data_IF_552975955538
#
_entry.id   IF_552975955538
#
_cell.length_a   1.000
_cell.length_b   1.000
_cell.length_c   1.000
_cell.angle_alpha   90.00
_cell.angle_beta   90.00
_cell.angle_gamma   90.00
#
_symmetry.space_group_name_H-M   'P 1'
#
loop_
_entity.id
_entity.type
_entity.pdbx_description
1 polymer ?
#
# COMPACT_ATOMS: atom_id res chain seq x y z
N UNK A 1 10.84 -5.34 23.87
CA UNK A 1 9.97 -4.85 22.72
C UNK A 1 8.56 -4.24 22.48
N UNK A 2 8.11 -3.18 22.54
CA UNK A 2 6.94 -3.12 21.76
C UNK A 2 6.54 -2.92 20.82
N UNK A 3 5.00 -3.78 20.55
CA UNK A 3 4.76 -4.04 19.21
C UNK A 3 2.88 -3.76 19.39
N UNK A 4 2.23 -3.29 18.27
CA UNK A 4 0.92 -3.22 17.98
C UNK A 4 0.55 -4.44 17.60
N UNK A 5 -0.10 -5.62 18.13
CA UNK A 5 -0.82 -6.99 18.03
C UNK A 5 -2.08 -7.09 17.78
N UNK A 6 -2.45 -7.72 16.68
CA UNK A 6 -3.96 -8.08 16.29
C UNK A 6 -4.12 -9.65 17.57
N UNK A 7 -4.42 -9.47 18.71
CA UNK A 7 -5.40 -10.15 19.49
C UNK A 7 -6.30 -11.22 19.31
N UNK A 8 -7.62 -10.27 18.62
CA UNK A 8 -8.84 -10.01 18.59
C UNK A 8 -9.46 -9.84 17.38
N UNK A 9 -9.96 -10.45 16.39
CA UNK A 9 -10.78 -10.02 15.38
C UNK A 9 -11.96 -8.68 15.34
N UNK A 10 -12.00 -7.11 15.55
CA UNK A 10 -12.74 -6.15 15.10
C UNK A 10 -12.64 -5.59 16.76
N UNK A 11 -11.48 -5.58 17.47
CA UNK A 11 -11.24 -5.37 18.22
C UNK A 11 -9.49 -4.11 18.18
N UNK A 12 -9.52 -3.24 18.94
CA UNK A 12 -8.44 -2.72 18.83
C UNK A 12 -7.26 -3.65 19.12
N UNK A 13 -6.08 -3.10 18.45
CA UNK A 13 -4.44 -3.56 18.62
C UNK A 13 -3.69 -3.63 19.83
N UNK A 14 -3.88 -4.10 20.52
CA UNK A 14 -3.02 -4.61 22.22
C UNK A 14 -1.46 -4.15 21.62
N UNK A 15 -1.10 -3.11 22.32
CA UNK A 15 0.63 -2.20 22.65
C UNK A 15 1.20 -3.25 23.46
N UNK A 16 1.95 -4.25 23.40
CA UNK A 16 2.41 -5.10 24.31
C UNK A 16 3.66 -5.28 24.20
N UNK A 17 4.84 -5.67 25.40
CA UNK A 17 6.24 -6.35 25.41
C UNK A 17 6.14 -7.42 24.65
N UNK A 18 6.96 -7.62 23.36
CA UNK A 18 7.00 -8.77 22.61
C UNK A 18 8.75 -9.11 22.79
N UNK A 19 8.99 -10.37 23.04
CA UNK A 19 9.96 -11.26 22.70
C UNK A 19 10.64 -11.87 21.26
N UNK A 20 11.67 -11.07 21.28
CA UNK A 20 12.17 -11.41 19.54
C UNK A 20 12.27 -13.43 19.81
N UNK A 21 12.11 -13.90 18.91
CA UNK A 21 13.00 -15.02 18.46
C UNK A 21 14.46 -15.12 18.28
N UNK A 22 14.80 -15.98 17.83
CA UNK A 22 16.41 -16.20 17.46
C UNK A 22 15.54 -16.46 15.72
N UNK A 23 16.92 -15.98 14.49
CA UNK A 23 16.76 -15.84 13.33
C UNK A 23 17.32 -17.30 13.41
N UNK A 24 16.41 -17.62 12.17
CA UNK A 24 16.71 -18.60 11.12
C UNK A 24 17.04 -18.59 9.97
N UNK A 25 17.35 -19.44 9.06
CA UNK A 25 18.27 -19.04 7.85
C UNK A 25 16.93 -18.09 6.90
N UNK A 26 17.64 -17.31 6.32
CA UNK A 26 17.24 -16.30 5.61
C UNK A 26 16.52 -15.10 6.41
N UNK A 27 16.10 -14.78 7.53
CA UNK A 27 15.73 -14.44 8.33
C UNK A 27 16.72 -12.95 8.55
N UNK A 28 16.20 -11.69 8.83
CA UNK A 28 16.81 -10.39 9.44
C UNK A 28 15.97 -10.15 10.67
N UNK A 29 17.11 -9.45 11.81
CA UNK A 29 16.60 -8.24 12.33
C UNK A 29 16.88 -7.42 11.84
N UNK A 30 15.29 -6.55 11.97
CA UNK A 30 15.40 -5.07 11.44
C UNK A 30 14.73 -3.98 12.71
N UNK A 31 15.72 -3.39 13.01
CA UNK A 31 14.87 -1.82 14.11
C UNK A 31 14.14 -1.13 13.26
N UNK A 32 13.06 -1.02 13.10
CA UNK A 32 11.94 -0.09 12.80
C UNK A 32 11.93 1.50 13.17
N UNK A 33 12.27 1.93 11.57
CA UNK A 33 12.23 3.57 11.83
C UNK A 33 10.40 4.28 11.92
N UNK A 34 9.71 3.68 10.91
CA UNK A 34 8.70 4.24 10.37
C UNK A 34 8.08 2.99 9.89
N UNK A 35 6.33 3.49 9.98
CA UNK A 35 5.83 2.43 9.43
C UNK A 35 4.41 2.90 8.77
N UNK A 36 4.17 2.96 7.41
CA UNK A 36 2.83 3.36 7.13
C UNK A 36 1.56 2.26 7.48
N UNK A 37 0.00 3.12 7.62
CA UNK A 37 -0.71 2.00 7.75
C UNK A 37 -1.96 2.35 6.88
N UNK A 38 -1.93 0.85 6.28
CA UNK A 38 -2.76 0.74 4.85
C UNK A 38 -4.05 0.36 5.30
N UNK A 39 -4.96 0.56 4.23
CA UNK A 39 -6.58 -0.12 4.24
C UNK A 39 -6.75 -1.34 4.32
N UNK A 40 -5.70 -2.26 3.56
CA UNK A 40 -5.82 -3.77 3.54
C UNK A 40 -5.53 -3.89 5.06
N UNK A 41 -5.05 -3.47 6.03
CA UNK A 41 -4.72 -4.00 7.35
C UNK A 41 -6.13 -3.48 8.30
N UNK A 42 -7.09 -2.69 7.96
CA UNK A 42 -8.56 -2.63 8.15
C UNK A 42 -9.30 -4.12 7.94
N UNK A 43 -8.50 -4.84 7.03
CA UNK A 43 -9.49 -6.13 6.37
C UNK A 43 -8.59 -6.92 6.95
N UNK A 44 -7.56 -6.77 8.14
CA UNK A 44 -6.92 -7.97 8.32
C UNK A 44 -7.88 -8.26 9.91
N UNK A 45 -8.12 -6.92 10.25
CA UNK A 45 -8.63 -6.51 11.80
C UNK A 45 -10.04 -7.03 11.80
N UNK A 46 -10.58 -6.80 10.87
CA UNK A 46 -12.43 -7.02 10.42
C UNK A 46 -12.48 -8.71 9.66
N UNK A 47 -11.06 -9.51 10.09
CA UNK A 47 -11.16 -11.07 9.69
C UNK A 47 -11.53 -11.40 8.21
N UNK A 48 -11.33 -10.25 7.42
CA UNK A 48 -12.16 -10.44 5.79
C UNK A 48 -10.47 -11.04 5.18
N UNK A 49 -9.70 -11.16 5.67
CA UNK A 49 -8.30 -11.95 5.64
C UNK A 49 -7.79 -12.61 6.33
N UNK A 50 -8.61 -13.81 6.31
CA UNK A 50 -7.91 -14.94 7.02
C UNK A 50 -9.05 -15.77 8.22
N UNK A 51 -10.33 -15.32 8.64
CA UNK A 51 -10.91 -15.45 9.55
C UNK A 51 -9.95 -15.46 11.24
N UNK A 52 -9.34 -14.58 11.31
CA UNK A 52 -8.32 -14.98 12.98
C UNK A 52 -7.59 -16.13 12.70
N UNK A 53 -7.26 -17.01 11.52
CA UNK A 53 -6.39 -18.17 11.91
C UNK A 53 -5.12 -17.74 12.24
N UNK A 54 -5.01 -17.04 11.99
CA UNK A 54 -3.11 -16.77 12.08
C UNK A 54 -2.68 -15.81 13.90
N UNK A 55 -4.38 -15.91 14.80
CA UNK A 55 -4.27 -14.89 15.56
C UNK A 55 -3.47 -15.75 16.70
N UNK A 56 -2.66 -15.02 17.70
CA UNK A 56 -2.34 -13.35 17.64
C UNK A 56 -1.35 -13.42 16.82
N UNK A 57 -1.32 -12.10 16.03
CA UNK A 57 -0.14 -11.55 14.99
C UNK A 57 0.41 -9.96 15.06
N UNK A 58 1.70 -9.91 14.66
CA UNK A 58 2.24 -8.31 14.51
C UNK A 58 1.43 -7.62 13.42
N UNK A 59 1.08 -6.87 13.52
CA UNK A 59 0.72 -6.11 12.61
C UNK A 59 1.92 -4.99 11.50
N UNK A 60 1.81 -4.56 10.08
CA UNK A 60 2.10 -3.22 9.27
C UNK A 60 2.81 -4.32 8.24
N UNK A 61 3.02 -4.07 7.33
CA UNK A 61 3.50 -4.52 6.10
C UNK A 61 4.05 -3.37 5.14
N UNK A 62 4.20 -2.17 5.81
CA UNK A 62 5.18 -1.16 4.95
C UNK A 62 5.88 -0.47 5.65
N UNK A 63 7.34 -0.27 5.50
CA UNK A 63 8.36 0.51 6.44
C UNK A 63 9.34 0.61 6.29
N UNK A 64 10.06 1.33 7.18
CA UNK A 64 11.65 1.71 6.59
C UNK A 64 11.72 1.51 8.21
N UNK A 65 13.19 0.54 7.98
CA UNK A 65 13.94 0.66 9.64
C UNK A 65 15.57 0.39 8.80
N UNK A 66 16.48 -0.04 10.29
CA UNK A 66 17.91 -0.70 10.24
C UNK A 66 18.06 -1.78 10.55
N UNK A 67 18.84 -2.94 8.91
CA UNK A 67 18.88 -3.78 9.52
C UNK A 67 20.03 -3.84 10.42
N UNK A 68 19.60 -4.54 11.97
CA UNK A 68 20.64 -5.28 13.08
C UNK A 68 21.55 -6.18 12.93
N UNK A 69 21.05 -7.02 12.57
CA UNK A 69 21.38 -8.76 12.65
C UNK A 69 20.56 -9.64 11.61
N UNK A 70 21.81 -10.18 10.49
CA UNK A 70 21.59 -11.16 9.42
C UNK A 70 21.51 -12.53 9.90
N UNK A 71 20.30 -13.69 9.65
CA UNK A 71 20.56 -14.97 9.59
C UNK A 71 21.29 -15.47 8.41
N UNK A 72 21.99 -17.11 8.60
CA UNK A 72 22.26 -17.39 8.02
C UNK A 72 21.57 -17.90 6.65
N UNK A 73 22.42 -17.70 5.43
CA UNK A 73 22.01 -17.64 4.10
C UNK A 73 21.76 -16.08 3.18
N UNK A 74 21.60 -15.27 4.67
CA UNK A 74 21.28 -14.11 4.10
C UNK A 74 21.96 -13.24 3.19
N UNK A 75 22.25 -12.93 2.25
CA UNK A 75 23.00 -11.78 0.97
C UNK A 75 22.64 -10.84 0.27
N UNK A 76 21.44 -10.32 0.51
CA UNK A 76 21.09 -8.93 0.02
C UNK A 76 20.96 -8.14 0.60
N UNK A 77 21.56 -8.47 2.17
CA UNK A 77 21.46 -7.18 2.98
C UNK A 77 22.59 -7.27 4.05
N UNK A 78 22.95 -6.12 4.86
CA UNK A 78 23.91 -6.32 5.77
C UNK A 78 23.78 -5.88 7.19
N UNK A 79 23.89 -6.16 8.21
CA UNK A 79 24.10 -5.11 9.34
C UNK A 79 24.31 -3.49 9.27
N UNK A 80 23.71 -2.66 9.48
CA UNK A 80 23.64 -1.01 9.39
C UNK A 80 23.23 -0.64 8.25
N UNK A 81 22.60 -1.90 7.08
CA UNK A 81 22.11 -0.85 5.87
C UNK A 81 20.46 -0.57 6.47
N UNK A 82 20.13 0.61 5.90
CA UNK A 82 18.56 1.06 5.61
C UNK A 82 18.08 0.50 4.72
N UNK A 83 16.76 -0.32 4.72
CA UNK A 83 16.24 -0.93 4.11
C UNK A 83 14.53 -0.62 4.45
N UNK A 84 13.78 -0.53 3.10
CA UNK A 84 12.25 -0.23 2.75
C UNK A 84 12.16 -1.82 3.19
N UNK A 85 11.35 -1.67 4.02
CA UNK A 85 10.07 -3.17 4.26
C UNK A 85 8.87 -3.21 3.67
N UNK A 86 8.84 -4.10 2.61
CA UNK A 86 7.92 -4.54 2.04
C UNK A 86 7.16 -5.26 1.57
N UNK A 87 6.00 -5.72 1.76
CA UNK A 87 4.80 -6.89 1.46
C UNK A 87 4.86 -7.65 0.50
N UNK A 88 5.28 -7.34 -1.42
CA UNK A 88 5.37 -8.20 -1.82
C UNK A 88 6.86 -9.15 -1.81
N UNK A 89 7.27 -10.00 -2.40
CA UNK A 89 8.35 -10.68 -1.93
C UNK A 89 9.20 -9.92 -3.18
N UNK A 90 10.55 -10.03 -2.81
CA UNK A 90 11.50 -9.68 -3.96
C UNK A 90 12.70 -10.92 -4.10
N UNK A 91 14.09 -10.18 -4.46
CA UNK A 91 15.32 -11.83 -4.22
C UNK A 91 15.52 -11.76 -3.16
N UNK A 92 16.10 -12.56 -2.50
CA UNK A 92 16.49 -13.25 -1.33
C UNK A 92 15.72 -14.15 -1.10
N UNK A 93 16.29 -15.17 -0.04
CA UNK A 93 15.70 -16.39 0.67
C UNK A 93 13.64 -15.96 0.93
N UNK A 94 13.03 -16.64 1.04
CA UNK A 94 11.49 -16.74 1.19
C UNK A 94 11.35 -17.60 2.14
N UNK A 95 11.93 -16.52 3.79
CA UNK A 95 12.58 -17.51 4.88
C UNK A 95 11.04 -18.10 5.36
N UNK A 96 11.41 -18.86 6.08
CA UNK A 96 9.93 -19.25 7.40
C UNK A 96 9.31 -17.81 8.17
N UNK A 97 8.53 -18.50 8.12
CA UNK A 97 7.44 -17.82 9.39
C UNK A 97 8.07 -16.95 10.93
N UNK A 98 8.53 -15.82 11.08
CA UNK A 98 9.29 -15.71 12.22
C UNK A 98 8.19 -16.05 13.44
N UNK A 99 9.27 -16.05 14.45
CA UNK A 99 8.67 -16.73 15.75
C UNK A 99 8.87 -15.28 16.68
N UNK A 100 8.14 -15.14 17.80
CA UNK A 100 7.95 -14.69 19.02
C UNK A 100 7.53 -14.98 20.05
N UNK A 101 7.77 -14.24 21.41
CA UNK A 101 6.75 -14.74 22.46
C UNK A 101 6.04 -13.25 23.00
N UNK A 102 4.78 -13.78 23.27
CA UNK A 102 3.84 -12.81 24.28
C UNK A 102 3.89 -13.61 25.48
N UNK A 103 4.22 -12.99 27.00
CA UNK A 103 4.33 -13.76 27.98
C UNK A 103 4.44 -15.02 28.12
N UNK A 104 5.55 -15.22 27.71
CA UNK A 104 6.54 -16.66 27.63
C UNK A 104 5.79 -17.89 26.79
N UNK A 105 4.62 -17.40 26.03
CA UNK A 105 4.29 -18.28 24.94
C UNK A 105 4.07 -17.59 23.50
N UNK A 106 5.05 -18.83 22.50
CA UNK A 106 5.58 -18.75 21.35
C UNK A 106 3.94 -18.86 20.39
N UNK A 107 4.47 -17.22 19.92
CA UNK A 107 3.66 -17.39 18.46
C UNK A 107 4.27 -17.20 17.20
N UNK A 108 3.71 -17.03 16.14
CA UNK A 108 4.33 -17.01 14.54
C UNK A 108 3.70 -15.47 14.17
N UNK A 109 3.91 -14.52 13.26
CA UNK A 109 3.84 -13.57 12.99
C UNK A 109 3.75 -13.26 10.73
N UNK A 110 3.79 -12.57 10.47
CA UNK A 110 3.95 -12.38 8.96
C UNK A 110 5.42 -12.54 9.00
N UNK A 111 6.24 -12.54 7.65
CA UNK A 111 6.99 -12.75 6.96
C UNK A 111 7.99 -11.07 6.71
N UNK A 112 7.01 -10.36 6.97
CA UNK A 112 7.29 -9.01 7.53
C UNK A 112 6.26 -8.05 8.39
N UNK A 113 6.72 -7.57 9.36
CA UNK A 113 5.79 -6.46 10.57
C UNK A 113 6.59 -5.44 10.42
N UNK A 114 5.77 -3.96 10.26
CA UNK A 114 6.51 -3.20 10.97
C UNK A 114 5.50 -2.19 11.60
N UNK A 115 4.84 -2.60 12.61
CA UNK A 115 3.99 -1.67 13.43
C UNK A 115 4.55 -2.76 15.10
N UNK A 116 5.79 -2.30 15.40
CA UNK A 116 7.03 -3.22 16.52
C UNK A 116 8.11 -2.00 16.35
N UNK A 117 9.07 -1.88 17.09
CA UNK A 117 10.14 -1.52 17.60
C UNK A 117 11.16 -2.13 16.88
N UNK A 118 10.96 -3.48 16.88
CA UNK A 118 12.23 -5.08 16.15
C UNK A 118 11.62 -5.62 15.59
N UNK A 119 11.57 -5.96 14.00
CA UNK A 119 11.06 -7.10 12.92
C UNK A 119 12.28 -8.62 13.09
N UNK A 120 11.59 -9.30 12.84
CA UNK A 120 12.13 -10.40 12.28
C UNK A 120 11.93 -11.04 10.77
N UNK A 121 11.97 -10.55 9.96
CA UNK A 121 11.82 -10.20 8.45
C UNK A 121 12.36 -11.27 7.36
N UNK A 122 12.21 -11.65 6.31
CA UNK A 122 12.15 -12.57 5.35
C UNK A 122 13.36 -11.81 4.99
N UNK A 123 14.28 -12.08 4.29
CA UNK A 123 15.25 -11.50 3.40
C UNK A 123 14.43 -11.06 2.03
N UNK A 124 13.81 -11.44 1.48
CA UNK A 124 12.97 -11.57 0.22
C UNK A 124 11.81 -10.18 0.78
N UNK A 125 12.00 -9.68 1.61
CA UNK A 125 10.90 -8.75 1.98
C UNK A 125 11.71 -7.49 2.19
N UNK A 126 13.09 -7.13 2.09
CA UNK A 126 13.67 -5.78 2.33
C UNK A 126 14.49 -5.67 1.02
N UNK A 127 14.45 -4.31 0.49
CA UNK A 127 15.27 -3.60 -0.56
C UNK A 127 16.05 -2.37 -0.06
N UNK A 128 17.48 -2.73 0.29
CA UNK A 128 18.32 -1.61 0.33
C UNK A 128 18.13 -0.42 0.04
N UNK A 129 17.95 0.80 0.59
CA UNK A 129 18.09 1.87 -0.11
C UNK A 129 19.32 2.84 0.31
N UNK A 130 19.54 4.20 0.16
CA UNK A 130 20.42 5.12 0.37
C UNK A 130 20.61 5.32 1.53
N UNK A 131 21.23 5.78 2.34
CA UNK A 131 21.25 6.13 3.76
C UNK A 131 21.09 7.40 3.82
N UNK A 132 20.55 8.62 3.07
CA UNK A 132 20.10 9.85 3.50
C UNK A 132 18.99 9.64 2.80
N UNK A 133 18.32 8.82 2.43
CA UNK A 133 16.93 8.53 2.44
C UNK A 133 16.26 8.88 3.62
N UNK A 134 14.94 9.68 2.73
CA UNK A 134 13.71 9.96 4.13
C UNK A 134 13.10 8.82 4.55
N UNK A 135 13.26 8.17 5.83
CA UNK A 135 12.89 7.19 6.22
C UNK A 135 10.69 7.45 6.12
N UNK A 136 10.03 8.32 5.88
CA UNK A 136 8.90 8.14 5.82
C UNK A 136 8.37 7.84 4.42
N UNK A 137 9.66 8.50 3.57
CA UNK A 137 9.49 8.27 2.24
C UNK A 137 10.13 7.04 2.01
N UNK A 138 10.94 6.65 2.30
CA UNK A 138 10.83 4.97 2.44
C UNK A 138 10.03 3.66 2.33
N UNK A 139 9.09 4.53 3.73
CA UNK A 139 8.28 3.55 3.94
C UNK A 139 7.26 3.72 2.78
N UNK A 140 6.56 4.38 2.68
CA UNK A 140 5.66 4.33 1.12
C UNK A 140 6.22 3.60 0.31
N UNK A 141 7.39 3.31 -0.51
CA UNK A 141 7.88 2.35 -1.21
C UNK A 141 7.61 0.91 -0.84
N UNK A 142 7.32 0.59 0.51
CA UNK A 142 6.75 -0.97 0.99
C UNK A 142 5.55 -1.47 0.25
N UNK A 143 4.18 -0.27 0.14
CA UNK A 143 3.22 -0.49 -0.50
C UNK A 143 2.75 -0.12 -0.84
N UNK A 144 2.24 0.81 -0.50
CA UNK A 144 1.13 2.23 -1.49
C UNK A 144 1.72 3.11 -2.37
N UNK A 145 3.36 3.25 -2.34
CA UNK A 145 3.94 4.35 -3.75
C UNK A 145 3.89 3.14 -4.77
N UNK A 146 5.25 2.27 -4.61
CA UNK A 146 5.23 1.17 -5.42
C UNK A 146 3.93 0.31 -5.95
N UNK A 147 2.98 0.33 -5.15
CA UNK A 147 1.68 0.23 -6.02
C UNK A 147 0.77 0.80 -6.74
N UNK A 148 1.09 2.00 -6.42
CA UNK A 148 0.37 2.90 -7.49
C UNK A 148 1.09 3.40 -8.83
N UNK A 149 2.32 3.53 -8.74
CA UNK A 149 3.61 3.38 -9.79
C UNK A 149 3.52 2.31 -10.89
N UNK A 150 3.66 0.91 -9.94
CA UNK A 150 3.42 0.13 -10.94
C UNK A 150 1.78 -0.40 -11.10
N UNK A 151 1.32 0.23 -11.08
CA UNK A 151 -0.51 0.12 -11.28
C UNK A 151 -0.27 1.06 -12.81
N UNK A 152 0.12 2.36 -12.95
CA UNK A 152 0.49 2.84 -13.83
C UNK A 152 1.55 2.91 -14.84
N UNK A 153 2.87 2.05 -14.23
CA UNK A 153 4.04 1.73 -15.23
C UNK A 153 3.84 0.28 -16.00
N UNK A 154 3.42 -0.39 -15.24
CA UNK A 154 3.74 -1.89 -15.22
C UNK A 154 2.10 -2.52 -16.33
N UNK A 155 0.96 -1.83 -15.58
CA UNK A 155 -0.17 -2.94 -15.96
C UNK A 155 -0.77 -1.88 -16.57
N UNK A 156 -0.94 -0.57 -16.78
CA UNK A 156 -2.16 0.16 -17.17
C UNK A 156 -1.83 -0.02 -18.87
N UNK A 157 -0.95 0.29 -19.21
CA UNK A 157 -0.50 0.29 -20.76
C UNK A 157 -1.13 1.87 -20.92
N UNK A 158 -0.80 2.55 -20.00
CA UNK A 158 -1.40 4.13 -20.69
C UNK A 158 -0.36 4.73 -21.68
N UNK A 159 -1.24 5.69 -22.44
CA UNK A 159 -0.73 6.69 -23.43
C UNK A 159 -0.95 8.32 -23.76
N UNK A 160 0.54 8.38 -23.63
CA UNK A 160 0.33 10.30 -23.68
C UNK A 160 -1.42 10.60 -24.13
N UNK A 161 -1.75 11.22 -23.32
CA UNK A 161 -3.06 12.17 -23.69
C UNK A 161 -4.38 11.25 -23.34
N UNK A 162 -4.39 9.75 -22.93
CA UNK A 162 -5.65 9.49 -22.50
C UNK A 162 -5.93 10.11 -21.23
N UNK A 163 -7.59 9.61 -21.39
CA UNK A 163 -7.97 10.20 -20.09
C UNK A 163 -8.16 9.34 -19.04
N UNK A 164 -7.97 9.57 -17.94
CA UNK A 164 -7.74 8.59 -16.49
C UNK A 164 -8.59 9.20 -15.53
N UNK A 165 -9.57 8.21 -15.12
CA UNK A 165 -10.42 8.43 -13.61
C UNK A 165 -9.64 7.59 -12.29
N UNK A 166 -9.65 8.09 -11.35
CA UNK A 166 -9.01 7.25 -10.03
C UNK A 166 -9.89 7.69 -9.73
N UNK A 167 -10.59 6.43 -8.69
CA UNK A 167 -11.66 6.03 -7.92
C UNK A 167 -11.16 5.48 -6.55
N UNK A 168 -12.06 6.47 -5.18
CA UNK A 168 -11.17 6.61 -4.19
C UNK A 168 -10.10 7.00 -4.00
N UNK A 169 -9.91 8.23 -3.54
CA UNK A 169 -8.67 9.06 -3.50
C UNK A 169 -8.43 9.20 -2.30
N UNK A 170 -8.07 7.37 -1.49
CA UNK A 170 -7.10 7.69 -0.27
C UNK A 170 -5.63 7.47 -0.11
N UNK A 171 -4.75 6.47 0.67
CA UNK A 171 -3.86 6.99 0.14
C UNK A 171 -2.64 5.83 -1.25
N UNK A 172 -3.36 4.91 -1.42
CA UNK A 172 -2.80 4.74 -3.02
C UNK A 172 -3.28 5.38 -4.04
N UNK A 173 -4.67 5.68 -4.27
CA UNK A 173 -5.56 6.75 -5.01
C UNK A 173 -4.77 7.92 -5.38
N UNK A 174 -4.44 8.72 -4.46
CA UNK A 174 -3.64 10.11 -4.32
C UNK A 174 -2.51 9.48 -5.15
N UNK A 175 -1.51 8.63 -4.80
CA UNK A 175 -0.17 8.11 -5.55
C UNK A 175 -0.33 8.27 -6.81
N UNK A 176 -1.68 7.28 -7.20
CA UNK A 176 -2.35 6.49 -8.59
C UNK A 176 -2.54 7.87 -10.12
N UNK A 177 -2.85 9.14 -9.31
CA UNK A 177 -3.36 10.28 -9.61
C UNK A 177 -1.64 10.73 -9.63
N UNK A 178 -0.73 11.30 -9.10
CA UNK A 178 0.11 11.49 -9.55
C UNK A 178 1.15 10.98 -10.45
N UNK A 179 1.07 9.48 -10.33
CA UNK A 179 1.54 8.14 -11.34
C UNK A 179 1.25 8.54 -12.69
N UNK A 180 -0.03 8.97 -13.05
CA UNK A 180 -0.71 9.13 -14.26
C UNK A 180 -0.61 10.25 -14.56
N UNK A 181 -0.43 11.47 -14.30
CA UNK A 181 0.41 12.83 -14.37
C UNK A 181 1.94 12.40 -15.33
N UNK A 182 2.33 12.11 -14.28
CA UNK A 182 4.08 11.42 -14.55
C UNK A 182 4.13 11.06 -16.07
N UNK A 183 3.11 9.83 -15.82
CA UNK A 183 3.30 9.07 -17.22
C UNK A 183 2.38 9.72 -18.81
N UNK A 184 2.18 11.16 -18.56
CA UNK A 184 1.23 12.00 -19.67
C UNK A 184 0.05 11.64 -19.86
N UNK A 185 -0.97 11.43 -19.11
CA UNK A 185 -2.10 11.65 -19.15
C UNK A 185 -2.78 12.64 -19.42
N UNK A 186 -3.50 13.33 -20.08
CA UNK A 186 -4.49 14.32 -20.97
C UNK A 186 -5.07 14.99 -19.80
N UNK A 187 -6.05 13.88 -19.04
CA UNK A 187 -7.12 14.60 -18.41
C UNK A 187 -7.64 13.35 -17.19
N UNK A 188 -7.19 13.95 -15.86
CA UNK A 188 -7.14 12.98 -15.02
C UNK A 188 -8.43 13.39 -14.03
N UNK A 189 -9.63 12.43 -14.12
CA UNK A 189 -10.25 12.99 -12.93
C UNK A 189 -10.46 12.16 -11.59
N UNK A 190 -10.25 12.98 -10.38
CA UNK A 190 -10.30 11.64 -9.39
C UNK A 190 -11.78 12.15 -8.74
N UNK A 191 -12.24 10.35 -8.54
CA UNK A 191 -13.63 10.27 -7.85
C UNK A 191 -13.49 9.99 -6.61
N UNK A 192 -14.19 10.65 -5.99
CA UNK A 192 -14.40 10.64 -4.13
C UNK A 192 -15.50 11.11 -3.42
N UNK A 193 -15.88 10.12 -2.84
CA UNK A 193 -17.29 11.19 -2.13
C UNK A 193 -17.02 12.03 -0.73
N UNK A 194 -15.78 11.91 -0.25
CA UNK A 194 -15.40 13.27 0.41
C UNK A 194 -14.58 14.03 -0.01
N UNK A 195 -15.35 14.98 -0.44
CA UNK A 195 -15.05 16.96 -0.71
C UNK A 195 -13.85 16.77 0.03
N UNK A 196 -13.68 17.03 0.97
CA UNK A 196 -12.30 17.79 1.96
C UNK A 196 -11.14 17.02 1.23
N UNK A 197 -11.35 15.78 0.53
CA UNK A 197 -9.97 15.50 -0.10
C UNK A 197 -9.28 16.45 -1.60
N UNK A 198 -10.79 17.46 -2.14
CA UNK A 198 -10.62 17.99 -3.46
C UNK A 198 -9.29 18.37 -3.88
N UNK A 199 -9.08 19.39 -2.50
CA UNK A 199 -7.47 20.34 -2.75
C UNK A 199 -6.48 19.23 -2.90
N UNK A 200 -6.63 18.17 -2.30
CA UNK A 200 -5.16 17.29 -2.21
C UNK A 200 -5.16 16.35 -3.48
N UNK A 201 -6.37 15.97 -3.85
CA UNK A 201 -6.34 15.77 -5.17
C UNK A 201 -6.04 16.03 -6.28
N UNK A 202 -6.63 17.53 -6.58
CA UNK A 202 -5.71 18.85 -7.06
C UNK A 202 -4.26 18.59 -7.31
N UNK A 203 -4.34 18.84 -6.18
CA UNK A 203 -2.50 18.87 -5.59
C UNK A 203 -1.63 17.95 -6.25
N UNK A 204 -2.24 16.34 -6.42
CA UNK A 204 -1.33 14.90 -6.95
C UNK A 204 -1.54 15.15 -8.03
N UNK A 205 -1.86 15.93 -8.99
CA UNK A 205 -2.40 16.54 -10.43
C UNK A 205 -3.47 16.23 -10.92
N UNK A 206 -4.45 15.50 -10.09
CA UNK A 206 -6.10 15.81 -10.89
C UNK A 206 -6.31 17.03 -11.68
N UNK A 207 -7.10 17.30 -12.60
CA UNK A 207 -7.63 18.25 -13.25
C UNK A 207 -8.80 18.44 -13.16
N UNK A 208 -9.50 17.48 -12.41
CA UNK A 208 -10.93 17.48 -11.84
C UNK A 208 -10.85 16.93 -10.62
N UNK A 209 -12.50 16.99 -9.76
CA UNK A 209 -12.72 16.28 -9.30
C UNK A 209 -14.01 15.73 -8.80
N UNK A 210 -14.12 14.81 -8.68
CA UNK A 210 -16.12 14.84 -8.72
C UNK A 210 -16.67 13.67 -7.33
N UNK A 211 -17.91 13.95 -7.10
CA UNK A 211 -18.10 13.09 -5.85
C UNK A 211 -18.27 11.70 -6.41
N UNK A 212 -19.16 11.83 -7.66
CA UNK A 212 -19.48 10.38 -8.27
C UNK A 212 -19.22 10.47 -9.56
N UNK A 213 -19.60 9.19 -10.68
CA UNK A 213 -19.54 9.07 -11.81
C UNK A 213 -20.35 9.89 -12.70
N UNK A 214 -21.60 10.13 -12.21
CA UNK A 214 -22.48 10.83 -13.12
C UNK A 214 -22.32 12.13 -13.50
N UNK A 215 -21.32 13.05 -12.90
CA UNK A 215 -20.37 14.54 -12.82
C UNK A 215 -19.63 14.44 -13.52
N UNK A 216 -19.04 13.17 -14.11
CA UNK A 216 -17.80 13.18 -14.97
C UNK A 216 -18.32 13.44 -16.49
N UNK A 217 -18.00 14.25 -17.24
CA UNK A 217 -18.73 14.80 -18.44
C UNK A 217 -18.36 14.09 -19.87
N UNK A 218 -17.28 12.87 -20.06
CA UNK A 218 -16.85 12.22 -20.94
C UNK A 218 -16.34 10.94 -20.02
N UNK A 219 -16.34 9.91 -21.50
CA UNK A 219 -16.04 8.56 -21.44
C UNK A 219 -14.25 9.05 -20.94
N UNK A 220 -13.60 7.77 -20.84
CA UNK A 220 -12.59 7.61 -19.91
C UNK A 220 -11.95 6.20 -20.75
N UNK A 221 -10.29 6.81 -20.94
CA UNK A 221 -9.68 5.06 -21.53
C UNK A 221 -9.28 4.60 -20.35
N UNK A 222 -9.19 4.66 -19.00
CA UNK A 222 -8.58 4.02 -18.12
C UNK A 222 -9.36 4.64 -16.69
N UNK A 223 -9.98 3.43 -15.97
CA UNK A 223 -10.63 3.79 -14.93
C UNK A 223 -9.27 2.73 -13.77
N UNK A 224 -8.79 3.41 -12.68
CA UNK A 224 -8.13 2.38 -11.59
C UNK A 224 -8.99 2.62 -10.08
N UNK A 225 -9.89 1.38 -10.10
CA UNK A 225 -10.94 1.50 -8.52
C UNK A 225 -9.29 1.38 -7.37
N UNK A 226 -9.51 2.26 -6.52
CA UNK A 226 -9.03 1.41 -5.16
C UNK A 226 -9.78 1.71 -3.78
N UNK A 227 -11.07 1.39 -4.14
CA UNK A 227 -12.55 1.35 -3.37
C UNK A 227 -12.46 -0.02 -3.24
N UNK A 228 -12.49 -0.93 -3.80
CA UNK A 228 -13.40 -2.57 -3.65
C UNK A 228 -14.60 -2.35 -3.79
N UNK A 229 -15.06 -0.96 -4.04
CA UNK A 229 -17.09 -1.30 -4.07
C UNK A 229 -17.09 -1.87 -4.69
N UNK A 230 -18.21 -2.90 -4.96
CA UNK A 230 -18.48 -3.44 -5.96
C UNK A 230 -19.56 -2.54 -6.62
N UNK A 231 -20.55 -2.04 -6.22
CA UNK A 231 -21.64 -0.87 -6.70
C UNK A 231 -21.03 0.36 -7.57
N UNK A 232 -19.81 0.79 -7.35
CA UNK A 232 -19.06 1.79 -8.00
C UNK A 232 -18.21 1.32 -8.58
N UNK A 233 -17.82 -0.12 -8.62
CA UNK A 233 -17.18 -0.36 -9.93
C UNK A 233 -18.37 -0.68 -10.93
N UNK A 234 -19.09 -1.20 -10.96
CA UNK A 234 -20.46 -1.53 -11.61
C UNK A 234 -20.64 -0.55 -12.41
N UNK A 235 -20.99 0.57 -11.75
CA UNK A 235 -20.97 2.17 -12.78
C UNK A 235 -20.12 1.96 -13.28
N UNK A 236 -18.74 2.21 -12.73
CA UNK A 236 -17.30 2.77 -13.47
C UNK A 236 -17.17 2.01 -15.16
N UNK A 237 -18.32 0.65 -15.38
CA UNK A 237 -18.01 -0.02 -16.65
C UNK A 237 -19.05 1.50 -17.66
N UNK A 238 -19.78 1.67 -17.18
CA UNK A 238 -20.62 2.82 -18.01
C UNK A 238 -19.73 3.81 -18.95
N UNK A 239 -18.74 4.65 -17.81
CA UNK A 239 -17.43 5.17 -17.85
C UNK A 239 -16.21 5.34 -18.54
N UNK A 240 -16.37 3.90 -19.68
CA UNK A 240 -15.49 3.85 -20.41
C UNK A 240 -15.51 3.56 -21.94
N UNK A 241 -14.87 4.46 -22.62
CA UNK A 241 -14.50 4.29 -24.08
C UNK A 241 -14.42 3.66 -24.55
N UNK A 242 -14.32 3.51 -25.82
CA UNK A 242 -14.28 2.41 -27.05
C UNK A 242 -12.56 1.81 -26.59
N UNK A 243 -12.22 0.62 -26.10
CA UNK A 243 -11.35 -0.02 -25.62
C UNK A 243 -10.35 0.18 -24.49
N UNK A 244 -11.41 1.09 -23.94
CA UNK A 244 -10.77 1.86 -22.30
C UNK A 244 -11.01 0.32 -21.14
N UNK A 245 -10.20 0.94 -20.62
CA UNK A 245 -9.74 -0.49 -19.55
C UNK A 245 -9.98 -0.08 -18.21
N UNK A 246 -10.29 -0.83 -16.84
CA UNK A 246 -10.34 -0.64 -16.02
C UNK A 246 -9.46 -1.62 -14.89
N UNK A 247 -8.67 -1.51 -14.06
CA UNK A 247 -7.80 -2.13 -13.26
C UNK A 247 -8.41 -1.94 -12.04
N UNK A 248 -8.53 -3.27 -11.04
CA UNK A 248 -9.29 -3.39 -10.19
C UNK A 248 -8.40 -3.27 -9.22
N UNK A 249 -7.84 -2.64 -8.30
CA UNK A 249 -6.58 -2.78 -7.10
C UNK A 249 -7.53 -2.52 -6.11
N UNK A 250 -8.79 -1.84 -5.38
CA UNK A 250 -9.56 -1.97 -4.07
C UNK A 250 -9.84 -3.54 -4.33
N UNK A 251 -9.79 -3.86 -2.83
CA UNK A 251 -10.57 -5.83 -2.45
C UNK A 251 -11.87 -5.32 -1.99
N UNK A 252 -12.35 -6.20 -2.35
CA UNK A 252 -14.05 -6.12 -2.26
C UNK A 252 -14.06 -7.35 -0.66
N UNK A 253 -15.26 -7.24 0.21
CA UNK A 253 -15.39 -7.95 1.13
C UNK A 253 -15.59 -9.50 0.61
N UNK A 254 -15.53 -10.32 1.21
CA UNK A 254 -15.60 -11.61 0.95
C UNK A 254 -17.31 -12.24 0.80
N UNK A 255 -17.27 -12.65 -1.05
CA UNK A 255 -19.02 -12.89 -1.32
C UNK A 255 -19.67 -12.18 -1.85
N UNK A 256 -18.88 -10.87 -1.87
CA UNK A 256 -19.25 -9.88 -2.90
C UNK A 256 -19.48 -10.28 -4.44
N UNK A 257 -20.12 -9.74 -5.29
CA UNK A 257 -20.24 -10.23 -6.93
C UNK A 257 -20.15 -9.03 -7.20
N UNK A 258 -19.20 -9.04 -8.66
CA UNK A 258 -19.16 -8.01 -9.30
C UNK A 258 -19.85 -8.19 -10.56
N UNK A 259 -20.92 -7.11 -10.68
CA UNK A 259 -21.88 -7.21 -11.76
C UNK A 259 -21.58 -6.36 -12.84
N UNK A 260 -21.52 -7.13 -14.13
CA UNK A 260 -20.72 -6.17 -15.45
C UNK A 260 -22.41 -5.45 -15.79
N UNK A 261 -22.72 -3.95 -16.02
CA UNK A 261 -24.20 -3.84 -16.51
C UNK A 261 -23.96 -3.82 -18.29
N UNK A 262 -25.12 -4.23 -18.91
CA UNK A 262 -24.92 -4.17 -20.79
C UNK A 262 -24.10 -4.97 -21.13
N UNK A 263 -23.92 -6.05 -20.74
CA UNK A 263 -22.80 -7.34 -21.18
C UNK A 263 -22.74 -7.13 -22.92
N UNK A 264 -23.86 -7.23 -23.49
CA UNK A 264 -24.08 -7.63 -24.65
C UNK A 264 -22.75 -5.99 -25.28
N UNK A 265 -23.26 -4.38 -24.40
CA UNK A 265 -22.35 -3.71 -25.30
C UNK A 265 -20.65 -4.49 -24.98
N UNK A 266 -20.46 -4.72 -23.74
CA UNK A 266 -18.99 -5.39 -23.44
C UNK A 266 -18.42 -6.51 -24.79
N UNK A 267 -19.62 -6.99 -24.99
CA UNK A 267 -19.08 -8.65 -26.18
C UNK A 267 -18.83 -7.65 -27.74
N UNK A 268 -19.77 -6.92 -27.63
CA UNK A 268 -20.07 -6.03 -29.55
C UNK A 268 -18.83 -5.29 -29.43
N UNK A 269 -17.15 -5.18 -29.42
CA UNK A 269 -16.59 -4.73 -30.20
C UNK A 269 -16.00 -3.79 -29.41
N UNK A 270 -16.55 -3.49 -28.01
CA UNK A 270 -15.66 -2.21 -27.84
C UNK A 270 -14.44 -2.29 -27.12
N UNK A 271 -13.74 -3.88 -27.02
CA UNK A 271 -12.55 -4.25 -26.77
C UNK A 271 -12.18 -3.83 -25.63
N UNK A 272 -13.12 -3.84 -24.16
CA UNK A 272 -12.70 -2.98 -23.16
C UNK A 272 -12.21 -4.56 -22.49
N UNK A 273 -11.36 -3.88 -21.42
CA UNK A 273 -10.50 -4.78 -20.54
C UNK A 273 -10.98 -4.57 -19.30
N UNK A 274 -10.54 -5.58 -18.42
CA UNK A 274 -10.77 -5.66 -17.00
C UNK A 274 -10.16 -6.55 -16.43
N UNK A 275 -8.87 -6.05 -15.72
CA UNK A 275 -7.62 -6.70 -14.90
C UNK A 275 -7.65 -6.30 -13.70
N UNK A 276 -7.50 -7.10 -12.91
CA UNK A 276 -7.60 -7.01 -11.47
C UNK A 276 -5.84 -6.97 -11.16
N UNK A 277 -5.50 -6.02 -10.23
CA UNK A 277 -4.07 -5.93 -9.80
C UNK A 277 -4.06 -6.06 -8.34
N UNK A 278 -2.18 -7.03 -8.25
CA UNK A 278 -1.69 -7.07 -6.81
C UNK A 278 -0.28 -6.49 -6.61
N UNK A 279 -0.74 -5.14 -6.03
CA UNK A 279 0.63 -4.73 -6.00
C UNK A 279 1.14 -4.20 -7.18
N UNK A 280 0.67 -3.66 -8.53
CA UNK A 280 1.08 -3.00 -9.66
C UNK A 280 1.91 -3.90 -10.50
N UNK A 281 2.28 -5.52 -10.55
CA UNK A 281 3.24 -5.90 -10.79
C UNK A 281 4.49 -6.04 -10.80
N UNK A 282 5.05 -4.85 -9.17
CA UNK A 282 6.39 -4.49 -9.23
C UNK A 282 7.10 -5.49 -8.53
N UNK A 283 8.46 -5.53 -8.75
CA UNK A 283 9.27 -5.95 -8.39
C UNK A 283 10.01 -5.04 -7.64
N UNK A 284 10.30 -5.43 -6.29
CA UNK A 284 10.69 -4.11 -5.28
C UNK A 284 11.97 -4.04 -5.42
N UNK A 285 13.28 -5.07 -5.94
CA UNK A 285 14.86 -4.39 -6.40
C UNK A 285 14.80 -3.65 -7.37
N UNK A 286 13.76 -3.89 -8.86
CA UNK A 286 14.44 -3.14 -9.74
C UNK A 286 13.45 -1.45 -9.85
N UNK A 287 12.47 -1.71 -9.13
CA UNK A 287 11.42 -0.86 -9.14
C UNK A 287 11.71 0.28 -8.25
N UNK A 288 11.79 -0.48 -7.20
CA UNK A 288 12.05 0.50 -5.78
C UNK A 288 13.46 1.62 -6.07
N UNK A 289 14.65 1.17 -6.64
CA UNK A 289 15.55 1.91 -7.01
C UNK A 289 15.13 3.17 -7.96
N UNK A 290 14.20 2.67 -8.74
CA UNK A 290 13.61 3.68 -9.96
C UNK A 290 12.85 4.62 -9.74
N UNK A 291 12.04 4.01 -8.37
CA UNK A 291 10.84 5.17 -7.94
C UNK A 291 11.86 6.58 -7.20
N UNK A 292 12.88 5.72 -6.39
CA UNK A 292 13.70 6.89 -5.71
C UNK A 292 14.33 8.08 -6.45
N UNK A 293 14.47 7.25 -7.67
CA UNK A 293 14.79 8.43 -8.51
C UNK A 293 14.36 9.89 -8.84
N UNK A 294 12.95 9.20 -9.39
CA UNK A 294 11.89 9.80 -9.57
C UNK A 294 11.42 11.12 -8.06
N UNK A 295 11.67 10.36 -6.98
CA UNK A 295 11.57 11.68 -5.69
C UNK A 295 13.03 12.77 -6.17
N UNK A 296 14.07 12.09 -5.87
CA UNK A 296 15.55 12.50 -6.20
C UNK A 296 15.59 13.52 -7.53
N UNK A 297 14.51 13.55 -8.10
CA UNK A 297 14.64 14.12 -9.69
C UNK A 297 13.32 15.61 -9.85
N UNK A 298 12.94 15.09 -8.39
CA UNK A 298 11.46 16.21 -7.88
C UNK A 298 10.44 15.92 -9.03
N UNK A 299 10.40 14.52 -10.16
CA UNK A 299 8.90 14.10 -10.33
C UNK A 299 8.01 13.58 -9.53
N UNK A 300 8.20 13.18 -7.97
CA UNK A 300 7.16 13.09 -7.44
C UNK A 300 7.79 13.81 -5.84
N UNK A 301 6.84 14.37 -5.70
CA UNK A 301 6.57 14.42 -4.04
C UNK A 301 5.60 13.87 -3.21
N UNK A 302 6.13 13.37 -1.60
CA UNK A 302 5.27 12.81 -1.06
C UNK A 302 4.61 14.38 0.28
N UNK A 303 5.31 14.70 0.63
CA UNK A 303 5.01 15.79 1.65
C UNK A 303 3.78 16.20 1.96
N UNK A 304 3.18 16.25 1.05
CA UNK A 304 1.31 16.32 0.71
C UNK A 304 1.08 15.75 0.95
N UNK A 305 1.14 13.85 0.85
CA UNK A 305 0.27 12.61 0.83
C UNK A 305 0.54 12.40 2.17
N UNK A 306 1.37 12.73 3.04
CA UNK A 306 1.39 12.67 4.45
C UNK A 306 1.01 13.29 5.26
N UNK A 307 -0.76 13.08 5.39
CA UNK A 307 -1.31 13.97 6.69
C UNK A 307 -1.27 14.23 7.53
N UNK A 308 -1.25 12.78 8.39
CA UNK A 308 -0.70 12.56 10.06
C UNK A 308 -0.03 11.38 9.87
N UNK A 309 0.95 11.91 11.20
CA UNK A 309 1.66 11.29 12.32
C UNK A 309 1.17 10.95 13.38
N UNK A 310 1.51 9.72 13.83
CA UNK A 310 1.38 9.54 15.31
C UNK A 310 2.38 8.51 15.67
N UNK A 311 2.39 8.20 17.11
CA UNK A 311 3.53 7.21 17.68
C UNK A 311 2.76 5.97 17.59
N UNK A 312 3.53 4.77 18.08
CA UNK A 312 3.21 3.78 18.26
C UNK A 312 2.29 3.24 19.03
N UNK A 313 2.05 4.33 20.16
CA UNK A 313 1.26 3.55 21.57
C UNK A 313 -0.30 4.62 20.92
N UNK A 314 -0.45 5.18 20.24
CA UNK A 314 -1.01 6.05 19.39
C UNK A 314 -1.87 4.96 18.00
N UNK A 315 -1.54 3.47 17.72
CA UNK A 315 -2.11 3.74 16.31
C UNK A 315 -3.33 3.31 16.33
N UNK A 316 -4.31 2.53 17.47
CA UNK A 316 -5.38 2.52 16.97
C UNK A 316 -6.41 3.82 16.72
N UNK A 317 -6.08 5.07 17.33
CA UNK A 317 -6.12 6.75 16.91
C UNK A 317 -6.04 6.83 15.40
N UNK A 318 -4.89 5.98 14.89
CA UNK A 318 -4.58 6.27 13.30
C UNK A 318 -5.44 5.36 12.73
N UNK A 319 -5.81 4.21 13.47
CA UNK A 319 -6.75 3.77 12.56
C UNK A 319 -7.98 3.82 12.25
N UNK A 320 -8.42 4.45 13.50
CA UNK A 320 -10.13 5.63 13.76
C UNK A 320 -10.19 6.58 12.51
N UNK A 321 -9.06 7.34 12.61
CA UNK A 321 -8.85 7.87 11.54
C UNK A 321 -9.03 7.76 10.17
N UNK A 322 -8.18 6.43 9.89
CA UNK A 322 -8.13 5.81 8.31
C UNK A 322 -9.35 5.34 8.09
N UNK A 323 -10.54 4.79 8.87
CA UNK A 323 -11.19 4.31 8.87
C UNK A 323 -12.33 5.52 8.21
N UNK A 324 -11.98 6.79 8.93
CA UNK A 324 -13.38 7.97 8.34
C UNK A 324 -12.87 8.52 7.60
N UNK A 325 -11.75 7.84 6.65
CA UNK A 325 -11.61 8.42 5.18
C UNK A 325 -11.39 9.34 5.07
N UNK A 326 -10.95 10.47 5.91
CA UNK A 326 -10.33 11.74 5.95
C UNK A 326 -9.08 12.01 5.83
N UNK A 327 -8.06 10.99 5.71
CA UNK A 327 -6.60 11.10 5.73
C UNK A 327 -6.15 10.74 4.20
N UNK A 328 -4.95 11.05 4.06
CA UNK A 328 -4.21 10.55 2.95
C UNK A 328 -3.52 9.50 2.86
N UNK A 329 -2.14 9.75 3.44
CA UNK A 329 -1.18 8.71 3.95
C UNK A 329 -1.00 9.23 5.82
N UNK A 330 -1.35 8.16 6.96
CA UNK A 330 -0.81 7.82 7.87
C UNK A 330 0.42 7.16 8.27
N UNK A 331 1.40 8.20 8.91
CA UNK A 331 2.77 7.24 9.70
C UNK A 331 2.52 7.24 10.84
N UNK A 332 3.37 6.07 11.09
CA UNK A 332 3.58 5.52 12.47
C UNK A 332 4.85 6.14 12.64
N UNK A 333 5.56 6.61 13.52
CA UNK A 333 6.87 6.65 13.90
C UNK A 333 7.52 5.69 15.17
N UNK A 334 7.97 4.91 15.00
CA UNK A 334 8.35 3.71 15.73
C UNK A 334 9.53 4.03 16.53
N UNK A 335 10.56 4.87 16.40
CA UNK A 335 12.01 4.78 16.67
C UNK A 335 12.90 6.12 16.30
N UNK A 336 13.37 6.23 16.58
CA UNK A 336 14.68 7.55 16.26
C UNK A 336 15.92 6.96 15.19
N UNK A 337 16.31 7.74 14.04
CA UNK A 337 17.43 6.89 13.34
C UNK A 337 18.45 6.37 14.21
N UNK A 338 18.82 7.53 15.43
CA UNK A 338 19.98 7.57 15.70
C UNK A 338 19.71 6.49 17.16
N UNK A 339 19.02 6.11 17.69
CA UNK A 339 19.05 4.64 18.41
C UNK A 339 19.33 3.52 18.41
#
# INVERSE_FOLDING_TARGET
MKSAILVELNKPLAISEVELGKLSVGQVHVRVLVSGICGSQLHEISGHKGNGKFLPHLMGHEGCGIVEEVGEGVTTVNPGDKVVMHWRPGAGIDAEFPKYKLNGVEFSSGKVNTLTEKAIVSENRLTVVPQDTDPEFAALLGCSLTTALGVIDNESGLKFGEKVAVVGCGGVGLNVLAAARLAGAGEIYAVDSAETKKKICLSQGANFFFKNFSEIPSKVDLIVDTTGNVDVISQAFGMLSNRGRIILLGQPKPGEELVIPDALKFFNGSGLVIKASQGGSTIPQEDIPRYLELLRLGFISVEELITHRFKLAEVNLAFDLLKSGNAGRIMISISKENE
#
